data_IF_972828968937
#
_entry.id   IF_972828968937
#
_cell.length_a   1.000
_cell.length_b   1.000
_cell.length_c   1.000
_cell.angle_alpha   90.00
_cell.angle_beta   90.00
_cell.angle_gamma   90.00
#
_symmetry.space_group_name_H-M   'P 1'
#
loop_
_entity.id
_entity.type
_entity.pdbx_description
1 polymer ?
#
# COMPACT_ATOMS: atom_id res chain seq x y z
N UNK A 1 -10.97 18.63 -20.26
CA UNK A 1 -9.83 18.84 -19.75
C UNK A 1 -9.78 17.83 -18.20
N UNK A 2 -10.55 17.61 -17.53
CA UNK A 2 -10.83 17.14 -16.68
C UNK A 2 -10.55 15.64 -16.31
N UNK A 3 -10.53 15.09 -17.36
CA UNK A 3 -10.46 13.64 -17.90
C UNK A 3 -9.04 13.20 -18.09
N UNK A 4 -7.64 14.24 -17.88
CA UNK A 4 -6.45 13.90 -18.32
C UNK A 4 -6.02 13.50 -16.53
N UNK A 5 -6.28 14.48 -16.18
CA UNK A 5 -5.88 14.80 -14.51
C UNK A 5 -6.16 13.53 -13.57
N UNK A 6 -7.47 13.24 -13.65
CA UNK A 6 -7.50 12.05 -12.96
C UNK A 6 -7.22 10.98 -13.63
N UNK A 7 -7.07 10.46 -14.92
CA UNK A 7 -6.52 9.48 -15.88
C UNK A 7 -4.68 9.33 -15.02
N UNK A 8 -4.38 10.04 -15.13
CA UNK A 8 -2.78 10.60 -14.60
C UNK A 8 -2.94 9.94 -13.49
N UNK A 9 -3.80 10.63 -12.41
CA UNK A 9 -3.45 10.45 -10.87
C UNK A 9 -3.51 8.80 -10.48
N UNK A 10 -4.77 8.59 -11.53
CA UNK A 10 -5.28 6.61 -11.37
C UNK A 10 -4.25 6.21 -11.99
N UNK A 11 -3.15 6.63 -12.75
CA UNK A 11 -1.59 5.89 -13.33
C UNK A 11 -0.51 6.05 -12.20
N UNK A 12 -0.35 6.55 -11.70
CA UNK A 12 -0.01 6.96 -10.50
C UNK A 12 0.16 6.07 -9.25
N UNK A 13 -1.04 5.88 -8.95
CA UNK A 13 -1.38 5.26 -8.41
C UNK A 13 -1.25 3.36 -8.41
N UNK A 14 -1.64 3.32 -9.71
CA UNK A 14 -1.92 2.05 -10.25
C UNK A 14 0.12 1.48 -10.14
N UNK A 15 0.94 2.60 -10.32
CA UNK A 15 2.37 2.19 -10.31
C UNK A 15 2.82 2.46 -8.80
N UNK A 16 1.95 3.31 -8.40
CA UNK A 16 2.72 3.20 -6.46
C UNK A 16 2.55 1.61 -5.97
N UNK A 17 1.02 1.40 -6.23
CA UNK A 17 0.84 -0.19 -5.87
C UNK A 17 1.76 -1.12 -6.27
N UNK A 18 2.36 -1.32 -7.71
CA UNK A 18 2.97 -2.26 -8.44
C UNK A 18 4.24 -2.56 -7.58
N UNK A 19 4.85 -1.21 -7.64
CA UNK A 19 5.78 -0.87 -6.71
C UNK A 19 5.75 -1.22 -5.68
N UNK A 20 5.06 -1.45 -4.69
CA UNK A 20 4.46 -1.54 -3.44
C UNK A 20 4.57 -3.49 -3.08
N UNK A 21 3.69 -3.68 -4.09
CA UNK A 21 3.46 -5.53 -4.38
C UNK A 21 4.84 -5.75 -4.70
N UNK A 22 5.38 -5.31 -5.46
CA UNK A 22 7.22 -5.85 -5.63
C UNK A 22 8.58 -5.74 -4.28
N UNK A 23 8.05 -4.34 -3.45
CA UNK A 23 8.70 -4.51 -2.18
C UNK A 23 8.16 -5.34 -0.95
N UNK A 24 6.84 -5.92 -1.54
CA UNK A 24 6.38 -7.06 -0.38
C UNK A 24 6.72 -8.08 -0.91
N UNK A 25 6.99 -8.47 -2.42
CA UNK A 25 7.01 -9.65 -2.34
C UNK A 25 8.42 -10.02 -2.50
N UNK A 26 9.38 -9.02 -2.40
CA UNK A 26 10.86 -8.66 -2.41
C UNK A 26 11.42 -9.11 -0.67
N UNK A 27 10.44 -8.70 0.14
CA UNK A 27 10.81 -8.91 1.55
C UNK A 27 10.41 -10.47 1.86
N UNK A 28 9.64 -11.57 1.44
CA UNK A 28 8.88 -12.46 1.56
C UNK A 28 10.55 -13.57 1.17
N UNK A 29 10.90 -13.72 3.08
CA UNK A 29 12.26 -14.30 2.57
C UNK A 29 13.63 -13.77 3.37
N UNK A 30 13.03 -12.47 3.92
CA UNK A 30 14.29 -11.50 4.39
C UNK A 30 14.18 -11.75 5.84
N UNK A 31 14.57 -12.17 6.52
CA UNK A 31 14.35 -11.92 8.13
C UNK A 31 14.50 -10.66 8.97
N UNK A 32 13.59 -10.17 9.35
CA UNK A 32 13.14 -9.36 10.16
C UNK A 32 14.66 -8.60 10.62
N UNK A 33 15.11 -7.42 10.50
CA UNK A 33 16.19 -6.90 11.25
C UNK A 33 15.69 -4.99 11.86
N UNK A 34 16.77 -4.48 12.57
CA UNK A 34 16.87 -3.17 12.81
C UNK A 34 16.67 -2.40 11.67
N UNK A 35 17.48 -2.80 10.44
CA UNK A 35 17.21 -2.38 8.88
C UNK A 35 15.82 -2.46 7.96
N UNK A 36 15.50 -3.66 8.86
CA UNK A 36 14.14 -4.54 8.11
C UNK A 36 13.29 -4.48 8.90
N UNK A 37 12.31 -3.45 9.34
CA UNK A 37 11.46 -4.07 10.58
C UNK A 37 10.22 -4.63 9.98
N UNK A 38 9.83 -5.45 9.18
CA UNK A 38 9.17 -6.16 8.29
C UNK A 38 7.54 -5.05 7.52
N UNK A 39 7.07 -6.25 6.96
CA UNK A 39 5.78 -5.27 6.26
C UNK A 39 5.22 -4.64 6.65
N UNK A 40 4.78 -5.35 8.00
CA UNK A 40 3.53 -4.80 8.65
C UNK A 40 3.99 -3.09 9.11
N UNK A 41 5.40 -3.02 9.88
CA UNK A 41 5.85 -2.42 10.18
C UNK A 41 5.83 -0.94 9.45
N UNK A 42 6.20 -1.60 7.66
CA UNK A 42 6.29 -0.65 6.50
C UNK A 42 4.99 0.16 6.33
N UNK A 43 4.42 -0.78 6.56
CA UNK A 43 2.82 -0.65 5.72
C UNK A 43 2.06 0.71 6.74
N UNK A 44 2.49 0.29 8.21
CA UNK A 44 1.97 1.35 9.15
C UNK A 44 2.39 2.80 8.43
N UNK A 45 3.85 2.76 8.85
CA UNK A 45 4.56 3.91 8.35
C UNK A 45 4.52 4.79 7.45
N UNK A 46 4.10 3.53 6.57
CA UNK A 46 3.17 4.20 5.32
C UNK A 46 1.76 5.25 5.36
N UNK A 47 0.73 4.32 5.98
CA UNK A 47 -0.46 4.62 6.18
C UNK A 47 -0.40 5.83 6.56
N UNK A 48 0.45 5.91 8.38
CA UNK A 48 0.62 7.55 8.94
C UNK A 48 0.66 8.67 8.29
N UNK A 49 1.22 8.01 7.00
CA UNK A 49 1.68 9.69 6.19
C UNK A 49 0.82 9.93 5.27
N UNK A 50 0.04 8.81 5.01
CA UNK A 50 -0.46 8.71 3.45
C UNK A 50 -2.04 8.11 3.67
N UNK A 51 -3.06 8.28 5.05
CA UNK A 51 -4.28 8.23 5.18
C UNK A 51 -5.56 8.43 4.77
N UNK A 52 -5.21 9.69 4.30
CA UNK A 52 -6.28 9.99 3.56
C UNK A 52 -6.12 9.95 1.94
N UNK A 53 -5.25 9.46 1.76
CA UNK A 53 -5.51 8.62 0.35
C UNK A 53 -6.06 7.64 -0.15
N UNK A 54 -7.38 7.83 -0.30
CA UNK A 54 -8.53 6.34 -0.01
C UNK A 54 -8.15 5.90 -1.35
N UNK A 55 -7.92 6.32 -2.39
CA UNK A 55 -8.02 5.90 -3.78
C UNK A 55 -6.98 5.45 -4.01
N UNK A 56 -5.79 5.29 -3.58
CA UNK A 56 -4.11 4.78 -3.14
C UNK A 56 -4.61 3.24 -2.32
N UNK A 57 -5.13 3.42 -1.59
CA UNK A 57 -4.74 2.13 -0.47
C UNK A 57 -6.21 1.49 -1.16
N UNK A 58 -7.17 1.90 -2.23
CA UNK A 58 -8.16 0.88 -2.76
C UNK A 58 -7.08 0.00 -3.69
N UNK A 59 -6.54 1.05 -4.74
CA UNK A 59 -5.19 0.35 -5.42
C UNK A 59 -4.37 -0.62 -4.98
N UNK A 60 -3.73 -0.46 -3.82
CA UNK A 60 -2.96 -1.39 -2.93
C UNK A 60 -3.36 -2.58 -2.97
N UNK A 61 -4.91 -2.46 -2.84
CA UNK A 61 -5.70 -3.80 -1.88
C UNK A 61 -6.63 -4.78 -2.95
N UNK A 62 -5.82 -4.27 -4.11
CA UNK A 62 -6.21 -4.66 -5.10
C UNK A 62 -5.09 -5.33 -5.66
N UNK A 63 -3.70 -5.42 -5.12
CA UNK A 63 -2.33 -5.54 -5.61
C UNK A 63 -1.52 -6.51 -4.44
N UNK A 64 -1.59 -6.28 -3.26
CA UNK A 64 -1.17 -6.47 -2.30
C UNK A 64 -2.05 -7.29 -1.34
N UNK A 65 -1.85 -8.97 -1.77
CA UNK A 65 -2.11 -9.83 -0.76
C UNK A 65 -2.56 -9.27 0.19
N UNK A 66 -3.22 -9.76 1.32
CA UNK A 66 -3.31 -9.63 3.09
C UNK A 66 -3.86 -8.57 3.23
N UNK A 67 -3.78 -7.44 1.92
CA UNK A 67 -3.90 -6.16 2.31
C UNK A 67 -5.76 -5.79 2.03
N UNK A 68 -6.40 -5.17 2.64
CA UNK A 68 -7.73 -5.07 2.87
C UNK A 68 -7.96 -3.49 3.30
N UNK A 69 -9.07 -3.11 2.86
CA UNK A 69 -9.75 -1.80 3.09
C UNK A 69 -11.11 -1.37 3.57
N UNK A 70 -11.44 -1.44 4.94
CA UNK A 70 -13.06 -1.22 4.96
C UNK A 70 -13.20 -0.10 5.45
N UNK A 71 -14.03 0.87 5.25
CA UNK A 71 -14.86 2.17 5.63
C UNK A 71 -13.60 3.32 5.89
N UNK A 72 -12.41 3.56 5.10
CA UNK A 72 -10.93 4.25 5.29
C UNK A 72 -10.12 3.37 6.52
N UNK A 73 -10.52 2.47 6.66
CA UNK A 73 -9.51 1.31 7.42
C UNK A 73 -8.90 0.89 6.51
N UNK A 74 -7.42 0.03 6.89
CA UNK A 74 -6.39 -0.64 6.21
C UNK A 74 -6.81 -1.76 7.16
N UNK A 75 -6.14 -2.60 6.57
CA UNK A 75 -5.79 -3.93 7.33
C UNK A 75 -4.64 -4.64 6.78
N UNK A 76 -3.59 -5.10 7.55
CA UNK A 76 -3.17 -6.21 6.47
C UNK A 76 -2.66 -7.69 7.08
N UNK A 77 -3.19 -8.68 6.61
CA UNK A 77 -2.97 -9.85 7.29
C UNK A 77 -4.07 -10.01 8.17
N UNK A 78 -5.50 -8.95 8.68
CA UNK A 78 -5.76 -8.88 9.44
C UNK A 78 -5.45 -7.80 10.92
N UNK A 79 -4.44 -7.53 10.61
CA UNK A 79 -3.90 -6.69 11.57
C UNK A 79 -3.93 -5.14 10.95
N UNK A 80 -4.30 -4.41 12.04
CA UNK A 80 -4.60 -2.70 11.86
C UNK A 80 -3.33 -1.92 11.22
N UNK A 81 -3.55 -0.90 10.18
CA UNK A 81 -2.09 0.00 9.67
C UNK A 81 -2.73 0.97 10.24
#
# INVERSE_FOLDING_TARGET
MESYIDKAQSKYYAYAASDMKKAIDYSEGLEESAQFAGTLNYLRALYAQHKRKSALWQAMAGKVQGLSVDNNRCFYCGSPL
#
